data_IF_054173829093
#
_entry.id   IF_054173829093
#
_cell.length_a   1.000
_cell.length_b   1.000
_cell.length_c   1.000
_cell.angle_alpha   90.00
_cell.angle_beta   90.00
_cell.angle_gamma   90.00
#
_symmetry.space_group_name_H-M   'P 1'
#
loop_
_entity.id
_entity.type
_entity.pdbx_description
1 polymer ?
#
# COMPACT_ATOMS: atom_id res chain seq x y z
N UNK A 1 9.02 19.28 26.11
CA UNK A 1 8.41 17.62 25.75
C UNK A 1 7.95 17.55 27.23
N UNK A 2 6.97 16.33 26.96
CA UNK A 2 6.17 17.09 28.61
C UNK A 2 6.86 16.09 29.95
N UNK A 3 6.53 16.07 30.79
CA UNK A 3 7.01 15.15 32.20
C UNK A 3 7.18 13.84 31.78
N UNK A 4 6.70 13.74 31.19
CA UNK A 4 6.40 12.14 30.57
C UNK A 4 7.81 11.58 30.44
N UNK A 5 8.53 12.52 29.57
CA UNK A 5 9.89 11.65 29.09
C UNK A 5 10.85 12.44 30.05
N UNK A 6 10.88 13.44 30.95
CA UNK A 6 11.99 13.07 31.87
C UNK A 6 12.08 12.25 32.58
N UNK A 7 13.84 12.30 33.37
CA UNK A 7 14.32 10.76 33.63
C UNK A 7 14.34 9.43 32.98
N UNK A 8 14.11 9.78 31.44
CA UNK A 8 13.69 8.40 31.00
C UNK A 8 14.91 7.99 29.62
N UNK A 9 15.22 7.11 29.61
CA UNK A 9 16.43 6.49 28.50
C UNK A 9 15.48 5.76 27.29
N UNK A 10 15.45 6.49 26.13
CA UNK A 10 15.03 5.91 25.03
C UNK A 10 16.08 5.01 24.26
N UNK A 11 15.83 3.77 23.58
CA UNK A 11 16.13 3.33 22.88
C UNK A 11 15.59 2.96 21.67
N UNK A 12 16.43 3.43 20.11
CA UNK A 12 16.15 2.80 19.05
C UNK A 12 16.49 1.99 18.36
N UNK A 13 15.82 1.25 17.41
CA UNK A 13 16.62 -0.44 17.50
C UNK A 13 15.64 -0.54 16.13
N UNK A 14 16.55 -1.42 15.32
CA UNK A 14 15.96 -2.28 13.99
C UNK A 14 15.55 -0.82 12.90
N UNK A 15 16.19 0.24 13.14
CA UNK A 15 16.20 1.45 11.78
C UNK A 15 17.55 1.46 11.20
N UNK A 16 17.18 1.02 10.06
CA UNK A 16 18.57 0.91 8.79
C UNK A 16 18.83 2.92 8.44
N UNK A 17 17.88 3.26 8.09
CA UNK A 17 17.83 4.82 7.86
C UNK A 17 16.83 5.95 8.46
N UNK A 18 16.83 6.70 8.62
CA UNK A 18 16.31 7.93 9.10
C UNK A 18 15.60 9.49 7.98
N UNK A 19 14.70 9.39 7.67
CA UNK A 19 14.14 10.36 7.02
C UNK A 19 14.19 11.61 7.69
N UNK A 20 13.66 12.93 7.26
CA UNK A 20 13.73 13.72 7.64
C UNK A 20 12.91 14.05 9.01
N UNK A 21 11.85 13.56 9.10
CA UNK A 21 10.67 14.02 10.40
C UNK A 21 11.46 12.85 11.27
N UNK A 22 11.95 11.60 11.00
CA UNK A 22 12.66 10.98 12.20
C UNK A 22 13.77 11.82 12.76
N UNK A 23 14.54 12.25 11.61
CA UNK A 23 15.58 12.93 12.40
C UNK A 23 15.37 13.87 13.27
N UNK A 24 13.63 15.02 12.61
CA UNK A 24 13.52 15.77 14.07
C UNK A 24 13.17 15.13 14.98
N UNK A 25 12.45 14.07 15.26
CA UNK A 25 11.96 13.61 16.13
C UNK A 25 13.15 13.53 16.94
N UNK A 26 14.28 12.55 16.95
CA UNK A 26 15.43 12.22 17.20
C UNK A 26 16.07 13.37 17.72
N UNK A 27 16.17 14.42 16.69
CA UNK A 27 16.81 16.19 17.61
C UNK A 27 16.69 16.35 18.69
N UNK A 28 15.18 16.35 18.71
CA UNK A 28 13.94 16.66 19.61
C UNK A 28 14.55 15.77 21.40
N UNK A 29 14.40 14.93 20.79
CA UNK A 29 15.16 13.55 21.85
C UNK A 29 16.26 13.78 22.59
N UNK A 30 17.45 13.80 21.75
CA UNK A 30 18.98 14.01 21.97
C UNK A 30 19.00 15.16 23.14
N UNK A 31 18.12 16.80 22.91
CA UNK A 31 17.96 18.07 23.90
C UNK A 31 17.18 17.66 25.04
N UNK A 32 16.61 16.96 25.21
CA UNK A 32 15.62 16.52 26.19
C UNK A 32 15.41 15.32 27.01
N UNK A 33 16.54 14.32 26.51
CA UNK A 33 16.44 13.52 27.19
C UNK A 33 17.91 12.98 27.76
N UNK A 34 17.68 12.60 28.87
CA UNK A 34 19.51 11.91 29.24
C UNK A 34 20.07 10.85 28.89
N UNK A 35 19.62 9.77 28.18
CA UNK A 35 20.07 9.16 27.56
C UNK A 35 19.29 8.67 26.26
N UNK A 36 19.97 8.61 24.85
CA UNK A 36 19.26 8.13 23.86
C UNK A 36 20.62 7.49 23.05
N UNK A 37 20.00 6.21 23.31
CA UNK A 37 20.77 4.65 22.69
C UNK A 37 19.88 4.75 21.24
N UNK A 38 20.86 4.34 20.00
CA UNK A 38 20.51 3.47 18.75
C UNK A 38 21.76 2.68 18.86
N UNK A 39 20.77 1.41 18.01
CA UNK A 39 21.37 -0.22 17.56
C UNK A 39 21.47 0.45 16.12
N UNK A 40 22.49 -0.10 15.73
CA UNK A 40 22.65 -0.44 14.29
C UNK A 40 23.44 -1.63 13.92
N UNK A 41 23.14 -2.69 12.55
CA UNK A 41 23.94 -3.65 12.16
C UNK A 41 25.47 -2.51 11.28
N UNK A 42 26.19 -3.32 12.27
CA UNK A 42 27.31 -2.66 11.79
C UNK A 42 28.90 -3.44 12.45
N UNK A 43 29.88 -3.70 11.60
CA UNK A 43 30.80 -4.27 11.90
C UNK A 43 32.16 -4.13 12.62
N UNK A 44 32.41 -2.66 12.74
CA UNK A 44 32.65 -1.45 13.79
C UNK A 44 33.79 -1.53 12.92
N UNK A 45 33.83 -1.43 11.65
CA UNK A 45 34.89 -0.58 10.84
C UNK A 45 34.78 0.63 10.56
N UNK A 46 36.08 1.50 10.48
CA UNK A 46 35.60 3.00 10.41
C UNK A 46 34.69 3.35 8.58
N UNK A 47 34.00 4.47 8.32
CA UNK A 47 33.15 4.87 7.05
C UNK A 47 34.58 5.21 6.10
N UNK A 48 34.74 4.64 5.09
CA UNK A 48 35.69 5.51 4.27
C UNK A 48 34.96 5.34 3.07
N UNK A 49 35.91 6.73 2.10
CA UNK A 49 35.01 7.29 0.90
C UNK A 49 35.02 6.14 -0.10
N UNK A 50 33.88 5.96 -0.83
CA UNK A 50 33.41 4.83 -1.57
C UNK A 50 33.41 3.40 -0.98
N UNK A 51 33.01 3.53 0.15
CA UNK A 51 32.57 2.18 1.08
C UNK A 51 31.02 1.48 0.02
N UNK A 52 31.46 0.96 -0.06
CA UNK A 52 30.26 -0.39 -1.28
C UNK A 52 29.37 -1.53 -0.32
N UNK A 53 30.32 -2.02 0.77
CA UNK A 53 30.52 -3.30 2.15
C UNK A 53 28.86 -3.20 2.65
N UNK A 54 28.69 -4.17 2.86
CA UNK A 54 27.27 -4.83 3.71
C UNK A 54 27.39 -3.71 4.56
N UNK A 55 27.72 -3.32 5.04
CA UNK A 55 27.59 -2.12 6.48
C UNK A 55 27.29 -0.75 5.99
N UNK A 56 28.18 -0.29 4.51
CA UNK A 56 28.32 1.08 4.33
C UNK A 56 27.26 1.86 4.29
N UNK A 57 26.11 1.66 4.10
CA UNK A 57 24.39 2.16 4.68
C UNK A 57 24.48 2.51 6.05
N UNK A 58 24.87 1.72 7.22
CA UNK A 58 24.85 2.16 8.71
C UNK A 58 26.05 2.73 8.56
N UNK A 59 27.05 2.55 8.61
CA UNK A 59 28.57 3.59 8.96
C UNK A 59 27.56 5.30 8.27
N UNK A 60 27.23 5.35 7.27
CA UNK A 60 26.96 6.45 7.19
C UNK A 60 25.92 7.36 7.59
N UNK A 61 24.50 6.12 8.25
CA UNK A 61 23.52 6.45 9.20
C UNK A 61 24.60 6.67 10.83
N UNK A 62 25.62 6.16 11.17
CA UNK A 62 26.13 6.32 12.66
C UNK A 62 26.54 8.00 11.95
N UNK A 63 27.29 7.98 11.05
CA UNK A 63 28.34 8.97 11.09
C UNK A 63 26.92 10.39 10.88
N UNK A 64 25.74 10.22 10.25
CA UNK A 64 24.80 11.16 10.09
C UNK A 64 24.53 11.52 11.93
N UNK A 65 24.55 10.24 12.14
CA UNK A 65 24.27 10.29 13.90
C UNK A 65 24.37 11.37 14.84
N UNK A 66 25.77 10.63 14.77
CA UNK A 66 26.71 11.73 15.15
C UNK A 66 27.25 13.38 15.07
N UNK A 67 26.69 13.63 13.54
CA UNK A 67 26.51 14.86 13.35
C UNK A 67 25.37 15.30 14.08
N UNK A 68 24.38 14.82 14.18
CA UNK A 68 22.80 15.00 14.29
C UNK A 68 23.07 15.55 16.09
N UNK A 69 23.64 14.16 17.12
CA UNK A 69 23.97 14.78 18.23
C UNK A 69 24.59 16.27 18.21
N UNK A 70 25.62 16.97 17.65
CA UNK A 70 26.65 17.78 17.75
C UNK A 70 25.75 18.95 18.03
N UNK A 71 25.29 18.83 16.89
CA UNK A 71 24.15 20.18 16.40
C UNK A 71 22.96 20.13 17.30
N UNK A 72 22.57 19.04 18.12
CA UNK A 72 21.68 18.98 19.44
C UNK A 72 22.18 19.45 20.58
N UNK A 73 23.62 19.89 20.42
CA UNK A 73 24.65 20.10 21.46
C UNK A 73 24.62 19.21 22.67
N UNK A 74 24.73 17.72 21.99
CA UNK A 74 24.79 16.37 23.33
C UNK A 74 26.20 15.72 22.43
N UNK A 75 27.00 15.41 23.16
CA UNK A 75 27.91 14.48 23.09
C UNK A 75 27.40 13.04 22.75
N UNK A 76 28.02 12.61 21.71
CA UNK A 76 28.07 10.96 21.38
C UNK A 76 29.41 10.25 22.62
N UNK A 77 28.72 9.13 23.03
CA UNK A 77 29.67 8.72 23.49
C UNK A 77 29.78 7.62 22.42
N UNK A 78 31.42 6.77 22.81
CA UNK A 78 32.05 5.58 22.17
C UNK A 78 30.90 4.70 21.96
N UNK A 79 31.08 3.60 20.74
CA UNK A 79 30.20 3.12 20.02
C UNK A 79 30.22 1.57 21.46
N UNK A 80 29.25 0.57 21.59
CA UNK A 80 29.57 -0.36 22.43
C UNK A 80 29.64 -1.41 21.13
N UNK A 81 30.57 -2.45 20.85
CA UNK A 81 30.19 -2.90 19.92
C UNK A 81 29.96 -5.12 20.20
N UNK A 82 28.61 -5.08 20.17
CA UNK A 82 28.23 -6.65 20.38
C UNK A 82 28.78 -7.54 19.48
N UNK A 83 29.75 -7.95 19.91
CA UNK A 83 30.06 -9.26 19.10
C UNK A 83 29.73 -11.00 19.08
N UNK A 84 28.88 -10.53 20.62
CA UNK A 84 28.32 -12.18 20.41
C UNK A 84 27.51 -12.58 19.61
N UNK A 85 27.54 -13.62 18.83
CA UNK A 85 26.85 -14.09 17.87
C UNK A 85 25.66 -15.22 18.94
N UNK A 86 24.82 -14.40 19.85
CA UNK A 86 23.82 -15.16 20.53
C UNK A 86 22.53 -15.46 19.58
N UNK A 87 22.23 -15.12 18.89
CA UNK A 87 21.06 -15.62 17.70
C UNK A 87 21.65 -16.68 17.51
N UNK A 88 22.70 -17.42 16.78
CA UNK A 88 22.82 -18.74 16.22
C UNK A 88 23.89 -19.45 17.17
N UNK A 89 23.70 -19.37 18.34
CA UNK A 89 24.51 -19.93 19.42
C UNK A 89 24.15 -21.68 19.13
N UNK A 90 22.99 -21.96 18.98
CA UNK A 90 22.55 -23.58 18.67
C UNK A 90 22.61 -23.86 16.88
N UNK A 91 23.04 -22.76 16.35
CA UNK A 91 22.71 -22.89 15.08
C UNK A 91 24.34 -22.78 14.06
N UNK A 92 25.51 -23.57 14.37
CA UNK A 92 26.82 -23.09 13.72
C UNK A 92 26.75 -23.52 12.34
N UNK A 93 25.60 -23.90 11.78
CA UNK A 93 25.98 -23.89 10.20
C UNK A 93 25.54 -22.49 9.64
N UNK A 94 24.20 -22.08 10.31
CA UNK A 94 23.61 -20.33 10.05
C UNK A 94 24.92 -19.27 10.48
N UNK A 95 25.87 -19.67 11.38
CA UNK A 95 26.83 -18.59 12.14
C UNK A 95 27.91 -18.88 10.62
N UNK A 96 27.99 -19.96 9.88
CA UNK A 96 29.55 -20.21 9.33
C UNK A 96 28.56 -19.28 8.14
N UNK A 97 27.25 -19.87 7.42
CA UNK A 97 26.76 -18.84 6.83
C UNK A 97 26.65 -17.40 6.46
N UNK A 98 26.53 -16.68 8.01
CA UNK A 98 26.47 -15.13 8.11
C UNK A 98 27.62 -14.49 8.24
N UNK A 99 28.77 -15.57 8.52
CA UNK A 99 30.30 -14.84 8.28
C UNK A 99 30.69 -14.92 6.77
N UNK A 100 30.20 -16.21 6.55
CA UNK A 100 30.53 -15.59 5.03
C UNK A 100 30.13 -14.72 4.00
N UNK A 101 28.63 -14.37 4.51
CA UNK A 101 28.00 -13.14 3.64
C UNK A 101 28.09 -11.94 4.22
N UNK A 102 28.88 -12.14 5.04
CA UNK A 102 29.38 -10.46 5.94
C UNK A 102 31.13 -10.50 4.97
N UNK A 103 31.22 -11.32 4.40
CA UNK A 103 32.77 -11.17 3.40
C UNK A 103 34.27 -11.87 4.93
N UNK A 104 33.63 -12.59 5.73
CA UNK A 104 34.28 -13.35 6.27
C UNK A 104 34.86 -14.61 6.07
N UNK A 105 35.57 -15.25 7.23
CA UNK A 105 35.68 -16.86 6.69
C UNK A 105 35.04 -17.60 7.47
N UNK A 106 34.86 -19.35 6.87
CA UNK A 106 34.13 -19.81 8.03
C UNK A 106 34.99 -21.41 7.82
N UNK A 107 35.22 -22.02 8.72
CA UNK A 107 35.55 -23.46 8.86
C UNK A 107 34.93 -24.33 8.18
N UNK A 108 34.90 -25.32 7.34
CA UNK A 108 33.85 -26.07 6.96
C UNK A 108 33.68 -26.88 8.32
N UNK A 109 32.29 -27.07 7.75
CA UNK A 109 31.49 -27.46 9.43
C UNK A 109 30.24 -27.91 8.68
N UNK A 110 29.40 -28.76 9.62
CA UNK A 110 27.86 -29.76 9.33
C UNK A 110 26.98 -28.28 9.52
N UNK A 111 26.21 -28.28 8.78
CA UNK A 111 25.18 -27.41 8.59
C UNK A 111 23.56 -28.15 8.67
N UNK A 112 23.39 -28.91 9.02
CA UNK A 112 21.73 -29.65 9.20
C UNK A 112 20.54 -28.76 9.15
N UNK A 113 20.84 -27.49 9.62
CA UNK A 113 19.57 -26.36 9.55
C UNK A 113 19.74 -25.77 8.16
N UNK A 114 20.85 -25.64 7.01
CA UNK A 114 20.55 -25.11 6.04
C UNK A 114 20.30 -26.23 5.21
N UNK A 115 19.34 -25.55 4.36
CA UNK A 115 19.41 -26.48 2.91
C UNK A 115 19.16 -25.87 2.10
N UNK A 116 19.85 -25.88 0.82
CA UNK A 116 20.20 -25.62 -0.48
C UNK A 116 18.52 -26.43 -1.43
N UNK A 117 17.68 -25.57 -2.39
CA UNK A 117 16.88 -26.51 -3.20
C UNK A 117 17.09 -25.94 -4.75
N UNK A 118 17.78 -26.45 -5.55
CA UNK A 118 17.87 -25.77 -6.97
C UNK A 118 16.53 -25.85 -7.56
N UNK A 119 15.85 -25.39 -7.94
CA UNK A 119 14.68 -25.57 -8.68
C UNK A 119 14.70 -24.54 -9.86
N UNK A 120 13.83 -25.27 -11.43
CA UNK A 120 14.09 -25.16 -12.15
C UNK A 120 13.11 -23.84 -13.02
N UNK A 121 11.74 -23.25 -11.70
CA UNK A 121 10.95 -22.23 -12.06
C UNK A 121 10.86 -21.70 -10.71
N UNK A 122 10.29 -20.37 -10.79
CA UNK A 122 9.55 -19.76 -9.48
C UNK A 122 8.90 -20.44 -8.99
N UNK A 123 7.52 -21.29 -9.77
CA UNK A 123 6.55 -21.98 -9.61
C UNK A 123 7.36 -23.50 -8.37
N UNK A 124 8.27 -23.99 -8.70
CA UNK A 124 9.20 -24.84 -8.52
C UNK A 124 9.62 -24.93 -6.95
N UNK A 125 10.12 -23.47 -6.81
CA UNK A 125 10.72 -22.88 -5.81
C UNK A 125 9.54 -22.36 -4.63
N UNK A 126 8.58 -21.92 -5.40
CA UNK A 126 7.03 -21.60 -4.25
C UNK A 126 6.79 -23.25 -3.47
N UNK A 127 6.98 -24.22 -4.60
CA UNK A 127 6.11 -25.52 -3.96
C UNK A 127 6.86 -25.76 -3.04
N UNK A 128 8.63 -26.29 -3.38
CA UNK A 128 9.31 -26.41 -2.59
C UNK A 128 9.16 -25.87 -1.25
N UNK A 129 9.49 -24.41 -1.43
CA UNK A 129 8.91 -23.74 -0.02
C UNK A 129 7.71 -24.17 0.94
N UNK A 130 6.54 -24.18 -0.03
CA UNK A 130 5.59 -24.81 0.87
C UNK A 130 5.71 -26.62 1.61
N UNK A 131 6.20 -27.41 0.37
CA UNK A 131 6.72 -28.27 1.06
C UNK A 131 7.28 -28.52 2.12
N UNK A 132 8.78 -27.69 2.38
CA UNK A 132 9.71 -27.29 3.99
C UNK A 132 8.57 -26.68 4.82
N UNK A 133 7.93 -25.85 4.72
CA UNK A 133 6.60 -25.45 5.56
C UNK A 133 5.22 -26.33 5.81
N UNK A 134 5.54 -26.96 5.52
CA UNK A 134 4.69 -28.40 6.21
C UNK A 134 4.88 -29.02 6.52
N UNK A 135 6.52 -29.37 6.50
CA UNK A 135 7.11 -30.20 7.31
C UNK A 135 7.31 -29.63 8.64
N UNK A 136 8.01 -28.37 8.16
CA UNK A 136 7.83 -27.52 9.76
C UNK A 136 6.64 -27.80 10.21
N UNK A 137 5.41 -27.13 10.00
CA UNK A 137 3.94 -27.22 10.44
C UNK A 137 3.95 -28.61 11.12
N UNK A 138 3.91 -29.93 11.08
CA UNK A 138 3.90 -31.57 11.08
C UNK A 138 4.92 -31.68 12.39
N UNK A 139 5.87 -30.68 12.35
CA UNK A 139 6.66 -30.72 13.87
C UNK A 139 6.10 -29.59 14.97
N UNK A 140 5.18 -29.45 14.71
CA UNK A 140 4.90 -27.82 15.83
C UNK A 140 5.18 -26.47 15.63
N UNK A 141 5.81 -26.34 14.26
CA UNK A 141 6.12 -25.23 14.41
C UNK A 141 4.76 -24.00 13.87
N UNK A 142 4.86 -23.15 14.64
CA UNK A 142 3.53 -22.26 13.96
C UNK A 142 4.28 -21.21 12.94
N UNK A 143 3.20 -21.01 11.51
CA UNK A 143 3.12 -20.69 10.59
C UNK A 143 3.98 -19.05 10.73
N UNK A 144 3.33 -17.98 12.12
CA UNK A 144 3.84 -17.02 12.51
C UNK A 144 5.62 -16.99 12.76
N UNK A 145 6.21 -18.28 13.07
CA UNK A 145 7.50 -18.42 12.97
C UNK A 145 7.99 -18.38 12.08
N UNK A 146 7.55 -18.90 10.57
CA UNK A 146 8.06 -19.01 9.50
C UNK A 146 7.93 -17.53 8.57
N UNK A 147 9.19 -17.30 8.23
CA UNK A 147 9.52 -15.89 7.44
C UNK A 147 9.82 -16.61 5.76
N UNK A 148 9.37 -16.51 4.72
CA UNK A 148 9.78 -16.63 3.41
C UNK A 148 10.60 -15.44 2.96
N UNK A 149 11.56 -15.25 2.39
CA UNK A 149 11.97 -13.64 1.79
C UNK A 149 12.48 -14.28 0.25
N UNK A 150 11.59 -12.94 -0.38
CA UNK A 150 12.47 -13.19 -1.65
C UNK A 150 12.85 -11.44 -2.20
N UNK A 151 13.76 -11.12 -2.92
CA UNK A 151 14.48 -9.91 -3.72
C UNK A 151 13.10 -9.21 -4.27
N UNK A 152 12.39 -9.77 -4.79
CA UNK A 152 11.11 -8.92 -5.71
C UNK A 152 9.98 -9.76 -5.31
N UNK A 153 8.64 -9.81 -4.22
CA UNK A 153 7.98 -10.24 -4.23
C UNK A 153 6.60 -10.25 -5.03
N UNK A 154 6.75 -8.83 -5.81
CA UNK A 154 5.78 -9.22 -7.30
C UNK A 154 6.08 -10.20 -8.12
N UNK A 155 7.52 -10.89 -8.60
CA UNK A 155 7.50 -11.53 -9.49
C UNK A 155 7.08 -12.99 -8.88
N UNK A 156 7.22 -13.17 -7.48
CA UNK A 156 6.99 -14.46 -7.17
C UNK A 156 4.93 -14.46 -6.26
N UNK A 157 5.05 -13.22 -6.31
CA UNK A 157 3.33 -13.39 -5.63
C UNK A 157 2.53 -14.23 -5.91
N UNK A 158 1.93 -14.49 -7.72
CA UNK A 158 1.22 -15.27 -7.80
C UNK A 158 1.63 -16.97 -7.67
N UNK A 159 2.91 -17.44 -8.04
CA UNK A 159 3.37 -18.73 -7.70
C UNK A 159 2.91 -19.06 -5.95
N UNK A 160 3.47 -18.59 -5.26
CA UNK A 160 3.65 -18.23 -3.69
C UNK A 160 2.47 -17.99 -3.06
N UNK A 161 1.34 -17.64 -3.63
CA UNK A 161 -0.30 -16.97 -3.41
C UNK A 161 -1.02 -18.50 -3.61
N UNK A 162 -0.80 -19.08 -4.81
CA UNK A 162 -0.90 -20.64 -5.49
C UNK A 162 -0.99 -21.47 -4.83
N UNK A 163 0.34 -21.66 -4.67
CA UNK A 163 1.24 -22.86 -3.79
C UNK A 163 0.91 -23.30 -2.68
N UNK A 164 0.88 -21.93 -1.82
CA UNK A 164 0.89 -22.40 -0.06
C UNK A 164 -0.83 -22.59 0.42
N UNK A 165 -1.66 -21.54 -1.19
CA UNK A 165 -3.46 -21.89 -0.74
C UNK A 165 -3.57 -23.50 -1.07
N UNK A 166 -2.41 -23.97 -2.39
CA UNK A 166 -3.02 -25.46 -1.87
C UNK A 166 -2.40 -26.28 -1.15
N UNK A 167 -1.53 -25.84 -0.53
CA UNK A 167 -0.67 -26.38 0.75
C UNK A 167 -1.47 -26.32 2.05
N UNK A 168 -2.83 -25.29 2.11
CA UNK A 168 -3.41 -24.85 3.44
C UNK A 168 -1.99 -24.35 4.25
N UNK A 169 -1.45 -22.99 3.57
CA UNK A 169 -0.58 -22.73 4.67
C UNK A 169 -1.04 -20.92 4.74
N UNK A 170 -1.19 -20.65 5.94
CA UNK A 170 -2.07 -19.31 6.14
C UNK A 170 -0.87 -18.17 5.91
N UNK A 171 -0.92 -17.11 4.85
CA UNK A 171 0.39 -16.83 4.07
C UNK A 171 -0.52 -15.12 4.48
N UNK A 172 0.63 -14.56 4.95
CA UNK A 172 0.42 -13.09 4.98
C UNK A 172 1.77 -12.21 3.75
N UNK A 173 1.29 -11.49 3.51
CA UNK A 173 2.44 -10.81 1.94
C UNK A 173 2.39 -9.92 2.26
N UNK A 174 3.80 -9.15 2.47
CA UNK A 174 3.71 -7.89 2.60
C UNK A 174 3.96 -7.14 1.36
N UNK A 175 3.28 -6.69 0.96
CA UNK A 175 2.96 -5.82 -0.47
C UNK A 175 2.52 -4.74 -0.78
N UNK A 176 3.55 -3.86 -0.93
CA UNK A 176 3.35 -2.40 -1.07
C UNK A 176 1.85 -2.32 -2.27
N UNK A 177 0.47 -2.05 -1.73
CA UNK A 177 -0.74 -1.90 -3.09
C UNK A 177 -0.47 0.00 -3.19
N UNK A 178 -0.08 -0.34 -4.61
CA UNK A 178 -0.44 0.95 -5.32
C UNK A 178 -1.71 1.39 -4.83
N UNK A 179 -2.13 2.26 -4.51
CA UNK A 179 -3.72 2.56 -4.76
C UNK A 179 -3.95 3.29 -5.90
N UNK A 180 -3.63 3.41 -6.75
CA UNK A 180 -3.24 4.15 -7.84
C UNK A 180 -4.86 3.91 -8.95
N UNK A 181 -4.60 2.35 -9.00
CA UNK A 181 -5.84 1.20 -9.71
C UNK A 181 -7.19 1.24 -8.02
N UNK A 182 -7.37 2.08 -7.15
CA UNK A 182 -8.59 1.42 -6.23
C UNK A 182 -9.49 1.93 -6.84
N UNK A 183 -10.71 1.99 -6.24
CA UNK A 183 -12.13 2.61 -6.97
C UNK A 183 -11.67 4.03 -6.26
N UNK A 184 -11.52 4.80 -5.09
CA UNK A 184 -11.21 5.88 -4.88
C UNK A 184 -10.25 6.85 -5.53
N UNK A 185 -9.15 6.02 -5.84
CA UNK A 185 -7.97 6.82 -7.00
C UNK A 185 -8.78 7.12 -7.81
N UNK A 186 -9.35 6.17 -8.31
CA UNK A 186 -10.23 6.36 -9.87
C UNK A 186 -11.07 7.65 -9.77
N UNK A 187 -12.12 7.40 -8.95
CA UNK A 187 -13.02 8.58 -9.02
C UNK A 187 -12.44 9.94 -8.39
N UNK A 188 -11.39 9.70 -7.94
CA UNK A 188 -10.33 11.16 -7.59
C UNK A 188 -9.81 11.60 -9.43
N UNK A 189 -8.98 10.93 -9.80
CA UNK A 189 -8.82 11.27 -11.18
C UNK A 189 -9.95 11.41 -11.82
N UNK A 190 -10.50 10.68 -12.26
CA UNK A 190 -12.27 11.15 -13.08
C UNK A 190 -12.11 12.42 -12.58
N UNK A 191 -12.57 12.69 -11.33
CA UNK A 191 -12.97 14.31 -10.94
C UNK A 191 -11.89 15.19 -11.60
N UNK A 192 -10.86 15.34 -11.19
CA UNK A 192 -10.57 16.16 -11.29
C UNK A 192 -9.84 16.15 -12.85
N UNK A 193 -9.99 15.10 -13.43
CA UNK A 193 -10.03 14.99 -15.07
C UNK A 193 -11.16 15.85 -15.42
N UNK A 194 -12.33 15.90 -15.27
CA UNK A 194 -13.70 16.64 -15.50
C UNK A 194 -13.35 18.09 -15.13
N UNK A 195 -12.61 18.60 -14.30
CA UNK A 195 -12.01 20.00 -13.91
C UNK A 195 -11.46 20.67 -14.82
N UNK A 196 -10.74 19.72 -15.14
CA UNK A 196 -9.30 19.93 -16.11
C UNK A 196 -10.07 19.96 -17.51
N UNK A 197 -11.63 19.72 -17.96
CA UNK A 197 -11.95 19.90 -18.82
C UNK A 197 -12.01 18.46 -20.16
N UNK A 198 -11.55 17.40 -19.60
CA UNK A 198 -11.29 16.41 -20.11
C UNK A 198 -12.79 15.88 -20.62
N UNK A 199 -13.13 15.03 -21.43
CA UNK A 199 -14.50 14.70 -22.29
C UNK A 199 -15.42 13.45 -21.21
N UNK A 200 -16.79 14.63 -20.60
CA UNK A 200 -17.44 14.15 -19.69
C UNK A 200 -17.88 12.64 -19.97
N UNK A 201 -18.38 12.30 -21.11
CA UNK A 201 -18.81 10.69 -21.21
C UNK A 201 -17.84 10.09 -20.75
N UNK A 202 -16.26 9.82 -21.22
CA UNK A 202 -15.23 8.92 -20.92
C UNK A 202 -15.41 8.83 -19.16
N UNK A 203 -15.44 10.15 -18.65
CA UNK A 203 -15.38 10.84 -17.25
C UNK A 203 -15.73 10.25 -15.97
N UNK A 204 -17.44 10.87 -16.19
CA UNK A 204 -18.71 10.27 -16.18
C UNK A 204 -19.15 8.75 -15.70
N UNK A 205 -18.88 8.02 -17.08
CA UNK A 205 -18.81 6.64 -16.78
C UNK A 205 -18.25 5.79 -16.09
N UNK A 206 -16.44 6.59 -16.20
CA UNK A 206 -15.63 5.66 -15.23
C UNK A 206 -16.03 6.00 -13.62
N UNK A 207 -16.27 7.31 -13.19
CA UNK A 207 -16.95 7.42 -11.84
C UNK A 207 -18.17 6.91 -11.28
N UNK A 208 -18.84 6.77 -12.54
CA UNK A 208 -20.24 5.90 -12.20
C UNK A 208 -20.11 4.42 -11.78
N UNK A 209 -19.16 3.66 -12.91
CA UNK A 209 -18.10 2.13 -12.14
C UNK A 209 -17.22 2.38 -11.39
N UNK A 210 -17.02 3.06 -10.47
CA UNK A 210 -16.41 3.21 -9.20
C UNK A 210 -16.77 2.72 -8.19
N UNK A 211 -17.89 2.50 -8.47
CA UNK A 211 -19.16 1.37 -7.17
C UNK A 211 -19.35 3.32 -5.60
N UNK A 212 -18.65 3.87 -6.14
CA UNK A 212 -18.39 4.76 -4.59
C UNK A 212 -19.82 6.23 -4.97
N UNK A 213 -20.21 5.74 -6.14
CA UNK A 213 -21.65 6.85 -6.16
C UNK A 213 -22.83 5.73 -5.89
N UNK A 214 -23.39 6.23 -5.08
CA UNK A 214 -25.30 6.04 -4.79
C UNK A 214 -25.94 5.91 -5.70
N UNK A 215 -25.47 4.59 -6.78
CA UNK A 215 -26.61 3.88 -7.89
C UNK A 215 -26.19 2.54 -7.63
N UNK A 216 -27.43 2.19 -8.12
CA UNK A 216 -27.81 0.70 -8.71
C UNK A 216 -26.74 0.04 -9.83
N UNK A 217 -26.46 -0.65 -10.14
CA UNK A 217 -26.07 -1.51 -11.08
C UNK A 217 -26.92 -1.09 -12.57
N UNK A 218 -28.22 -1.29 -12.32
CA UNK A 218 -29.28 -1.08 -13.33
C UNK A 218 -29.24 0.33 -13.49
N UNK A 219 -29.05 1.32 -13.08
CA UNK A 219 -28.97 2.89 -13.25
C UNK A 219 -27.18 2.96 -13.58
N UNK A 220 -26.52 2.66 -13.65
CA UNK A 220 -25.25 2.61 -14.16
C UNK A 220 -24.79 1.63 -15.06
N UNK A 221 -25.56 0.96 -15.67
CA UNK A 221 -25.78 0.28 -17.18
C UNK A 221 -26.62 0.92 -18.02
N UNK A 222 -27.25 1.25 -17.38
CA UNK A 222 -28.59 2.43 -18.46
C UNK A 222 -27.98 3.54 -18.64
N UNK A 223 -27.12 4.00 -17.65
CA UNK A 223 -26.32 5.45 -18.27
C UNK A 223 -25.34 4.91 -19.52
N UNK A 224 -24.81 4.15 -19.11
CA UNK A 224 -23.32 3.50 -20.09
C UNK A 224 -24.00 3.54 -21.85
N UNK A 225 -25.18 2.52 -21.28
CA UNK A 225 -25.50 2.50 -22.62
C UNK A 225 -26.48 3.72 -23.15
N UNK A 226 -26.92 4.55 -22.78
CA UNK A 226 -27.22 5.47 -23.29
C UNK A 226 -26.34 6.34 -23.48
N UNK A 227 -25.02 6.38 -22.85
CA UNK A 227 -23.92 7.50 -23.12
C UNK A 227 -23.14 6.92 -24.79
N UNK A 228 -23.21 5.40 -24.93
CA UNK A 228 -22.60 4.82 -26.39
C UNK A 228 -23.17 4.80 -27.20
N UNK A 229 -24.81 4.97 -26.67
CA UNK A 229 -25.97 5.07 -28.20
C UNK A 229 -25.68 6.26 -28.76
N UNK A 230 -25.83 7.24 -27.87
CA UNK A 230 -26.01 8.88 -28.30
C UNK A 230 -24.32 9.67 -28.10
N UNK A 231 -23.64 8.75 -27.73
CA UNK A 231 -22.15 9.36 -27.36
C UNK A 231 -23.10 11.54 -27.47
N UNK A 232 -23.32 12.08 -25.67
CA UNK A 232 -23.81 12.92 -25.58
C UNK A 232 -22.25 14.12 -25.59
N UNK A 233 -22.61 15.02 -26.21
CA UNK A 233 -21.45 15.73 -26.04
C UNK A 233 -21.53 16.97 -24.46
N UNK A 234 -21.07 18.01 -24.19
CA UNK A 234 -20.73 18.69 -22.62
C UNK A 234 -22.59 19.09 -22.43
N UNK A 235 -22.91 19.86 -23.64
CA UNK A 235 -24.09 20.39 -23.58
C UNK A 235 -24.97 19.35 -23.30
N UNK A 236 -25.27 18.40 -24.22
CA UNK A 236 -26.31 17.08 -23.97
C UNK A 236 -25.99 16.92 -22.27
N UNK A 237 -24.72 16.42 -21.95
CA UNK A 237 -25.02 16.00 -20.77
C UNK A 237 -25.61 17.06 -19.43
N UNK A 238 -25.98 18.12 -19.58
CA UNK A 238 -25.88 19.48 -18.45
C UNK A 238 -27.56 19.25 -19.27
N UNK A 239 -27.87 18.51 -20.49
CA UNK A 239 -29.96 18.64 -20.86
C UNK A 239 -30.30 17.40 -20.20
N UNK A 240 -31.82 17.11 -20.47
CA UNK A 240 -32.58 16.23 -20.02
C UNK A 240 -32.24 15.00 -20.99
N UNK A 241 -31.46 13.65 -20.63
CA UNK A 241 -31.83 12.54 -21.38
C UNK A 241 -33.51 12.18 -21.91
N UNK A 242 -33.80 12.53 -23.68
CA UNK A 242 -35.22 11.92 -23.64
C UNK A 242 -35.26 11.34 -24.83
N UNK A 243 -33.98 10.93 -25.34
CA UNK A 243 -34.02 9.71 -26.68
C UNK A 243 -34.20 8.65 -26.53
N UNK A 244 -34.68 7.85 -27.37
CA UNK A 244 -34.56 6.52 -27.01
C UNK A 244 -32.89 5.59 -26.59
N UNK A 245 -33.42 4.97 -25.53
CA UNK A 245 -32.02 4.20 -25.07
C UNK A 245 -31.35 3.14 -26.38
N UNK A 246 -32.61 2.43 -27.15
CA UNK A 246 -32.08 1.71 -27.92
C UNK A 246 -31.42 2.39 -29.32
N UNK A 247 -31.59 3.66 -29.86
CA UNK A 247 -30.66 4.51 -30.42
C UNK A 247 -32.06 4.96 -31.63
N UNK A 248 -31.83 4.65 -32.63
CA UNK A 248 -32.56 5.27 -33.38
C UNK A 248 -33.40 4.47 -34.27
N UNK A 249 -34.93 4.41 -34.04
CA UNK A 249 -35.89 3.82 -34.72
C UNK A 249 -36.99 4.47 -34.42
N UNK A 250 -38.19 4.29 -34.99
CA UNK A 250 -39.59 4.98 -35.27
C UNK A 250 -40.64 4.05 -34.38
N UNK A 251 -40.05 3.04 -33.40
CA UNK A 251 -40.84 2.60 -32.63
C UNK A 251 -41.02 3.52 -30.51
N UNK A 252 -42.56 3.11 -30.80
CA UNK A 252 -42.70 3.73 -29.30
C UNK A 252 -42.20 2.97 -28.01
N UNK A 253 -42.04 3.82 -27.08
CA UNK A 253 -41.08 3.80 -26.41
C UNK A 253 -41.79 2.61 -25.24
N UNK A 254 -41.09 1.05 -25.36
CA UNK A 254 -41.49 0.30 -24.08
C UNK A 254 -41.62 0.63 -22.94
N UNK A 255 -42.44 -0.41 -21.48
CA UNK A 255 -42.19 0.45 -20.65
C UNK A 255 -40.76 -0.33 -19.93
N UNK A 256 -40.04 -1.05 -20.14
CA UNK A 256 -38.81 -1.15 -20.12
C UNK A 256 -37.90 0.00 -20.80
N UNK A 257 -38.03 0.48 -22.20
CA UNK A 257 -37.46 1.60 -22.58
C UNK A 257 -37.58 2.99 -21.62
N UNK A 258 -38.59 3.11 -21.27
CA UNK A 258 -38.77 4.20 -19.98
C UNK A 258 -38.09 3.90 -18.75
N UNK A 259 -37.97 2.85 -18.75
CA UNK A 259 -37.60 2.33 -17.18
C UNK A 259 -35.86 2.59 -17.21
N UNK A 260 -35.53 2.50 -18.70
CA UNK A 260 -34.45 2.66 -18.41
C UNK A 260 -33.45 4.18 -18.81
N UNK A 261 -34.39 4.64 -19.05
CA UNK A 261 -34.07 5.88 -19.92
C UNK A 261 -34.26 7.15 -18.80
N UNK A 262 -35.71 7.00 -17.62
CA UNK A 262 -35.47 6.76 -16.14
C UNK A 262 -34.16 6.74 -15.59
N UNK A 263 -33.86 5.27 -15.36
CA UNK A 263 -32.36 5.34 -14.72
C UNK A 263 -31.19 5.77 -15.41
N UNK A 264 -31.14 6.39 -16.33
CA UNK A 264 -30.02 6.93 -16.98
C UNK A 264 -29.96 8.40 -16.56
N UNK A 265 -31.37 9.08 -17.06
CA UNK A 265 -31.36 10.41 -16.37
C UNK A 265 -31.60 10.79 -15.20
N UNK A 266 -31.74 9.82 -13.78
CA UNK A 266 -31.23 9.95 -12.58
C UNK A 266 -29.58 9.94 -12.11
N UNK A 267 -29.00 8.98 -12.70
CA UNK A 267 -27.51 8.75 -12.71
C UNK A 267 -27.15 9.99 -13.44
N UNK A 268 -27.44 10.24 -14.47
CA UNK A 268 -26.63 11.68 -15.10
C UNK A 268 -26.97 13.07 -14.42
N UNK A 269 -28.78 13.14 -13.53
CA UNK A 269 -28.51 14.32 -12.95
C UNK A 269 -27.48 13.82 -11.83
N UNK A 270 -27.72 13.60 -11.00
CA UNK A 270 -26.46 12.91 -9.73
C UNK A 270 -25.50 13.15 -10.01
N UNK A 271 -24.76 12.67 -10.78
CA UNK A 271 -23.47 12.90 -11.61
C UNK A 271 -22.89 14.34 -11.63
N UNK A 272 -24.00 14.86 -12.76
CA UNK A 272 -23.72 16.53 -12.88
C UNK A 272 -23.54 17.32 -12.25
N UNK A 273 -24.59 16.70 -11.98
CA UNK A 273 -25.08 18.15 -10.50
C UNK A 273 -24.07 18.14 -9.69
N UNK A 274 -23.07 17.02 -8.69
CA UNK A 274 -21.98 16.82 -8.29
C UNK A 274 -20.95 17.64 -8.75
N UNK A 275 -20.52 17.66 -10.11
CA UNK A 275 -19.46 18.09 -10.59
C UNK A 275 -19.46 19.03 -10.78
N UNK A 276 -20.69 19.98 -11.14
CA UNK A 276 -21.48 21.59 -11.77
C UNK A 276 -20.96 22.07 -10.49
N UNK A 277 -21.48 21.60 -8.97
CA UNK A 277 -21.14 22.23 -7.89
C UNK A 277 -19.92 21.86 -7.83
N UNK A 278 -19.03 21.27 -7.81
CA UNK A 278 -17.73 20.70 -7.81
C UNK A 278 -16.93 21.92 -8.16
N UNK A 279 -16.97 22.13 -9.49
CA UNK A 279 -16.78 23.13 -10.57
C UNK A 279 -16.88 24.88 -9.92
N UNK A 280 -17.96 24.76 -9.48
CA UNK A 280 -18.44 26.35 -8.78
C UNK A 280 -16.99 26.60 -7.23
N UNK A 281 -16.86 25.15 -6.31
CA UNK A 281 -16.30 25.34 -5.40
C UNK A 281 -14.93 25.18 -5.60
N UNK A 282 -14.40 25.05 -6.88
CA UNK A 282 -12.93 24.99 -7.12
C UNK A 282 -12.37 26.28 -7.71
N UNK A 283 -13.10 26.89 -8.38
CA UNK A 283 -12.72 28.81 -9.03
C UNK A 283 -11.90 29.27 -8.97
N UNK A 284 -11.27 29.39 -8.77
CA UNK A 284 -9.54 30.06 -8.34
C UNK A 284 -9.13 29.22 -7.20
N UNK A 285 -9.34 28.71 -6.27
CA UNK A 285 -8.81 27.83 -5.48
C UNK A 285 -7.51 27.01 -5.72
N UNK A 286 -6.53 27.07 -3.74
CA UNK A 286 -5.61 26.38 -4.02
C UNK A 286 -5.86 24.80 -3.48
N UNK A 287 -4.32 24.02 -3.99
CA UNK A 287 -4.55 23.06 -3.74
C UNK A 287 -5.53 22.09 -2.43
N UNK A 288 -5.06 22.96 -1.58
CA UNK A 288 -6.01 22.29 0.34
C UNK A 288 -7.55 23.18 -0.17
N UNK A 289 -7.97 23.96 -0.66
CA UNK A 289 -9.39 24.22 -1.22
C UNK A 289 -10.27 23.03 -2.32
N UNK A 290 -9.15 22.60 -3.75
CA UNK A 290 -9.50 21.69 -4.39
C UNK A 290 -9.75 20.31 -3.94
N UNK A 291 -8.85 19.95 -2.95
CA UNK A 291 -8.74 18.37 -1.99
C UNK A 291 -9.65 18.71 -1.50
N UNK A 292 -9.83 19.93 -0.29
CA UNK A 292 -11.19 19.41 0.14
C UNK A 292 -12.46 19.59 -0.69
N UNK A 293 -12.48 20.02 -2.26
CA UNK A 293 -14.15 20.31 -2.31
C UNK A 293 -14.28 19.06 -3.14
N UNK A 294 -13.05 18.58 -3.32
CA UNK A 294 -13.31 16.60 -4.07
C UNK A 294 -13.99 15.90 -3.25
N UNK A 295 -12.86 16.08 -1.92
CA UNK A 295 -13.36 14.99 -0.88
C UNK A 295 -14.98 14.95 -0.68
N UNK A 296 -15.63 16.37 -0.28
CA UNK A 296 -16.90 16.71 0.14
C UNK A 296 -17.86 16.40 -1.12
N UNK A 297 -17.58 16.12 -2.80
CA UNK A 297 -18.28 15.36 -3.52
C UNK A 297 -18.24 14.55 -3.77
N UNK A 298 -17.26 13.45 -3.29
CA UNK A 298 -16.86 11.82 -2.83
C UNK A 298 -18.01 11.58 -2.16
N UNK A 299 -17.87 12.50 -1.20
CA UNK A 299 -19.25 12.28 0.67
C UNK A 299 -20.47 12.35 -0.51
N UNK A 300 -20.54 13.40 -0.69
CA UNK A 300 -22.12 14.51 -1.24
C UNK A 300 -22.95 12.66 -2.47
N UNK A 301 -21.90 12.07 -2.91
CA UNK A 301 -22.21 11.38 -4.42
C UNK A 301 -22.09 9.46 -3.23
N UNK A 302 -21.81 9.80 -1.51
CA UNK A 302 -22.29 8.66 -1.15
C UNK A 302 -21.30 7.40 -1.01
N UNK A 303 -19.86 8.21 -1.37
CA UNK A 303 -18.87 7.42 -1.26
C UNK A 303 -18.43 6.42 -0.43
N UNK A 304 -18.64 7.16 1.05
CA UNK A 304 -18.46 6.65 2.73
C UNK A 304 -19.50 5.62 3.18
N UNK A 305 -20.32 5.71 2.60
CA UNK A 305 -21.74 4.67 2.79
C UNK A 305 -21.34 3.37 2.03
N UNK A 306 -21.03 3.31 0.45
CA UNK A 306 -20.95 2.74 -0.37
C UNK A 306 -19.58 1.31 0.09
N UNK A 307 -18.72 2.68 0.62
CA UNK A 307 -17.59 1.63 1.13
C UNK A 307 -17.82 0.82 2.61
N UNK A 308 -18.16 1.66 3.17
CA UNK A 308 -18.95 0.97 4.52
C UNK A 308 -19.84 -0.65 4.38
N UNK A 309 -20.42 -0.39 3.18
CA UNK A 309 -21.93 -1.39 3.06
C UNK A 309 -20.87 -2.47 1.93
N UNK A 310 -20.16 -2.26 1.00
CA UNK A 310 -18.83 -3.26 0.79
C UNK A 310 -18.04 -3.94 1.77
N UNK A 311 -17.43 -3.11 2.69
CA UNK A 311 -16.25 -3.88 3.86
C UNK A 311 -17.84 -5.13 4.42
N UNK A 312 -18.49 -4.54 5.15
CA UNK A 312 -19.62 -5.35 5.04
C UNK A 312 -20.03 -6.88 4.87
N UNK A 313 -20.22 -5.92 3.51
CA UNK A 313 -20.24 -7.12 2.49
C UNK A 313 -19.00 -8.48 2.45
N UNK A 314 -17.96 -7.78 2.45
CA UNK A 314 -16.52 -8.66 2.30
C UNK A 314 -16.32 -9.47 3.75
N UNK A 315 -16.72 -8.63 4.50
CA UNK A 315 -16.50 -9.44 5.87
C UNK A 315 -17.96 -10.74 6.06
N UNK A 316 -18.78 -10.31 5.52
CA UNK A 316 -20.10 -11.35 5.82
C UNK A 316 -19.59 -12.43 4.90
N UNK A 317 -18.92 -12.27 3.47
CA UNK A 317 -19.15 -13.49 2.48
C UNK A 317 -17.58 -14.27 2.93
N UNK A 318 -17.10 -13.80 4.22
CA UNK A 318 -15.32 -14.55 4.64
C UNK A 318 -15.58 -15.10 5.93
N UNK A 319 -16.62 -14.75 6.27
CA UNK A 319 -17.14 -15.20 7.61
C UNK A 319 -16.21 -14.46 8.84
N UNK A 320 -16.13 -13.45 8.89
CA UNK A 320 -15.10 -12.24 9.47
C UNK A 320 -16.27 -11.96 10.56
N UNK A 321 -16.14 -11.94 12.09
CA UNK A 321 -17.08 -11.05 12.91
C UNK A 321 -16.92 -9.77 12.49
N UNK A 322 -18.16 -9.04 13.02
CA UNK A 322 -17.71 -7.55 13.02
C UNK A 322 -16.91 -7.01 14.10
#
# INVERSE_FOLDING_TARGET
LPEFLQDRAVFIDEFDTFNAPKKRLLAALLTALPQVTVALCDDGTPLVPGDTGLFAGAKVVAAQLRQLARKSGTEAAAPELLRRDLRHKDAPGLAAVTRLLEGGSAEETQAPEVRLFPSASREEEARCAAAAIRRLMRKGVRCGKIAVVCRDIAKYRAAVRYEFRMADIPLYCDEPTTPEFSAPATAVRALLALLRGADMTEQLTVLAKTGLCALSEEQVCALENYAYTWSPNAAAWRAEFTKNPKGFGENELTDEDRQNLAWAEDARRKLVDAVDTLRGKVKGGNAEQISRAVYFCLKELGAEEQQAGLVEDIRAARGIPA
#
